data_IF_761646678823
#
_entry.id   IF_761646678823
#
_cell.length_a   1.000
_cell.length_b   1.000
_cell.length_c   1.000
_cell.angle_alpha   90.00
_cell.angle_beta   90.00
_cell.angle_gamma   90.00
#
_symmetry.space_group_name_H-M   'P 1'
#
loop_
_entity.id
_entity.type
_entity.pdbx_description
1 polymer ?
#
# COMPACT_ATOMS: atom_id res chain seq x y z
N UNK A 1 -30.82 22.79 -8.39
CA UNK A 1 -31.59 22.16 -7.64
C UNK A 1 -30.95 20.97 -8.08
N UNK A 2 -29.97 20.02 -7.11
CA UNK A 2 -29.78 18.88 -7.10
C UNK A 2 -30.66 18.12 -6.52
N UNK A 3 -31.83 17.47 -6.65
CA UNK A 3 -32.47 16.37 -6.08
C UNK A 3 -31.45 15.52 -5.52
N UNK A 4 -30.77 15.78 -4.38
CA UNK A 4 -30.27 14.41 -2.93
C UNK A 4 -31.09 13.26 -3.15
N UNK A 5 -31.08 12.74 -4.42
CA UNK A 5 -31.40 10.91 -4.34
C UNK A 5 -31.10 10.31 -3.05
N UNK A 6 -32.11 10.02 -1.80
CA UNK A 6 -31.27 9.97 -0.50
C UNK A 6 -31.51 8.61 -0.92
N UNK A 7 -30.30 7.63 -0.72
CA UNK A 7 -30.05 5.98 -1.22
C UNK A 7 -30.81 5.17 -0.43
N UNK A 8 -31.42 4.44 -1.36
CA UNK A 8 -32.53 3.35 -0.89
C UNK A 8 -31.60 2.45 0.05
N UNK A 9 -32.17 1.95 1.59
CA UNK A 9 -31.57 0.81 1.94
C UNK A 9 -30.46 -0.12 1.48
N UNK A 10 -31.41 -0.63 -0.54
CA UNK A 10 -30.93 -1.59 -0.67
C UNK A 10 -29.24 -1.23 -1.29
N UNK A 11 -29.42 0.31 -2.06
CA UNK A 11 -28.35 1.02 -2.43
C UNK A 11 -27.33 0.97 -1.86
N UNK A 12 -27.33 1.41 -0.10
CA UNK A 12 -26.45 1.91 0.62
C UNK A 12 -25.88 0.59 1.15
N UNK A 13 -26.87 -0.71 1.59
CA UNK A 13 -26.23 -1.89 1.60
C UNK A 13 -25.53 -2.41 0.60
N UNK A 14 -25.81 -2.00 -0.56
CA UNK A 14 -24.17 -2.37 -2.16
C UNK A 14 -23.35 -1.94 -1.84
N UNK A 15 -23.55 -0.68 -1.65
CA UNK A 15 -21.73 0.17 -1.50
C UNK A 15 -21.56 -0.24 -0.47
N UNK A 16 -21.90 -0.36 1.12
CA UNK A 16 -21.40 -1.20 2.60
C UNK A 16 -20.36 -2.11 1.76
N UNK A 17 -20.93 -3.23 0.69
CA UNK A 17 -20.02 -4.30 0.46
C UNK A 17 -19.01 -3.98 -0.02
N UNK A 18 -19.07 -3.48 -1.55
CA UNK A 18 -18.52 -2.71 -2.31
C UNK A 18 -17.30 -2.62 -1.45
N UNK A 19 -17.64 -1.51 -0.70
CA UNK A 19 -16.29 -0.70 0.33
C UNK A 19 -15.49 -1.58 0.70
N UNK A 20 -16.47 -2.71 1.46
CA UNK A 20 -16.31 -3.77 2.44
C UNK A 20 -15.03 -4.75 1.85
N UNK A 21 -15.82 -5.05 0.73
CA UNK A 21 -14.95 -6.05 -0.73
C UNK A 21 -13.14 -5.49 -0.96
N UNK A 22 -13.24 -4.23 -1.04
CA UNK A 22 -12.04 -3.67 -1.12
C UNK A 22 -11.06 -3.54 -0.21
N UNK A 23 -11.59 -3.00 0.91
CA UNK A 23 -11.13 -2.84 2.49
C UNK A 23 -10.18 -4.55 2.56
N UNK A 24 -11.02 -5.56 2.86
CA UNK A 24 -10.60 -6.63 3.09
C UNK A 24 -9.62 -7.05 2.34
N UNK A 25 -9.20 -6.67 0.79
CA UNK A 25 -8.39 -7.51 0.54
C UNK A 25 -6.81 -6.32 0.85
N UNK A 26 -7.28 -5.28 0.24
CA UNK A 26 -6.31 -4.39 1.67
C UNK A 26 -5.51 -4.73 2.76
N UNK A 27 -6.25 -5.04 3.34
CA UNK A 27 -6.16 -5.37 4.64
C UNK A 27 -5.60 -6.65 4.44
N UNK A 28 -5.68 -7.89 3.95
CA UNK A 28 -4.81 -9.03 4.20
C UNK A 28 -3.63 -8.72 3.02
N UNK A 29 -3.25 -8.21 2.64
CA UNK A 29 -2.08 -7.83 2.11
C UNK A 29 -1.36 -6.85 2.79
N UNK A 30 -1.53 -5.69 3.51
CA UNK A 30 -0.67 -4.63 4.25
C UNK A 30 -0.71 -5.26 5.67
N UNK A 31 -1.71 -6.20 6.25
CA UNK A 31 -1.37 -7.46 7.64
C UNK A 31 -0.03 -7.62 7.70
N UNK A 32 0.04 -8.85 6.53
CA UNK A 32 1.15 -9.48 7.05
C UNK A 32 2.54 -8.47 6.47
N UNK A 33 2.27 -7.76 5.85
CA UNK A 33 3.19 -6.98 5.34
C UNK A 33 4.19 -5.95 6.48
N UNK A 34 3.03 -4.97 7.11
CA UNK A 34 3.40 -4.66 8.32
C UNK A 34 3.95 -5.65 9.42
N UNK A 35 3.04 -6.72 9.85
CA UNK A 35 3.53 -8.21 10.83
C UNK A 35 4.81 -8.01 10.68
N UNK A 36 5.37 -8.85 9.05
CA UNK A 36 6.39 -8.68 9.13
C UNK A 36 7.55 -7.69 9.08
N UNK A 37 7.34 -6.68 8.69
CA UNK A 37 8.20 -5.29 9.09
C UNK A 37 8.14 -5.16 10.57
N UNK A 38 7.33 -5.55 11.42
CA UNK A 38 7.24 -5.60 12.88
C UNK A 38 8.16 -6.23 13.65
N UNK A 39 7.86 -7.57 13.15
CA UNK A 39 9.22 -8.87 13.29
C UNK A 39 10.04 -8.98 12.68
N UNK A 40 10.42 -8.07 11.94
CA UNK A 40 12.04 -7.82 10.78
C UNK A 40 13.38 -8.52 11.36
N UNK A 41 13.44 -7.64 13.16
CA UNK A 41 14.69 -7.82 13.70
C UNK A 41 14.22 -9.97 14.50
N UNK A 42 13.22 -10.40 14.60
CA UNK A 42 13.24 -12.01 15.11
C UNK A 42 12.97 -12.65 13.90
N UNK A 43 12.22 -12.44 12.77
CA UNK A 43 12.27 -13.35 11.38
C UNK A 43 13.80 -13.29 10.88
N UNK A 44 14.84 -12.40 11.07
CA UNK A 44 16.00 -12.24 10.68
C UNK A 44 16.76 -13.02 11.49
N UNK A 45 17.09 -13.40 12.56
CA UNK A 45 17.64 -14.25 13.36
C UNK A 45 17.15 -15.71 13.25
N UNK A 46 16.00 -15.82 13.03
CA UNK A 46 15.15 -17.16 12.96
C UNK A 46 15.70 -17.94 11.56
N UNK A 47 16.40 -16.98 10.40
CA UNK A 47 16.11 -17.78 9.22
C UNK A 47 17.08 -16.81 8.60
N UNK A 48 17.85 -16.09 9.04
CA UNK A 48 18.89 -15.89 8.10
C UNK A 48 20.25 -15.85 8.95
N UNK A 49 20.84 -16.97 9.93
CA UNK A 49 21.71 -16.61 10.96
C UNK A 49 23.19 -16.17 10.18
N UNK A 50 23.54 -15.14 10.35
CA UNK A 50 24.76 -14.90 9.32
C UNK A 50 26.16 -14.61 10.62
N UNK A 51 25.56 -14.66 11.96
CA UNK A 51 26.82 -14.09 13.04
C UNK A 51 26.61 -12.56 12.95
N UNK A 52 26.44 -11.84 11.91
CA UNK A 52 26.67 -10.48 12.23
C UNK A 52 25.05 -9.92 12.33
N UNK A 53 24.57 -8.89 12.89
CA UNK A 53 22.86 -8.37 12.76
C UNK A 53 22.14 -7.31 12.16
N UNK A 54 23.55 -6.88 11.32
CA UNK A 54 23.64 -6.12 10.17
C UNK A 54 23.39 -6.51 9.03
N UNK A 55 23.97 -7.36 8.92
CA UNK A 55 23.67 -8.87 7.60
C UNK A 55 22.55 -9.44 7.95
N UNK A 56 22.23 -10.32 8.74
CA UNK A 56 20.87 -10.68 8.92
C UNK A 56 19.62 -9.79 8.92
N UNK A 57 19.78 -8.43 8.98
CA UNK A 57 19.24 -7.82 8.92
C UNK A 57 18.85 -7.24 6.95
N UNK A 58 20.15 -6.90 6.70
CA UNK A 58 20.11 -6.59 5.57
C UNK A 58 19.41 -7.97 4.27
N UNK A 59 19.59 -9.30 4.76
CA UNK A 59 19.30 -10.41 4.21
C UNK A 59 17.63 -10.71 4.98
N UNK A 60 17.15 -10.51 5.67
CA UNK A 60 15.62 -10.42 6.07
C UNK A 60 14.91 -9.22 4.98
N UNK A 61 15.12 -7.90 5.02
CA UNK A 61 15.20 -6.90 3.98
C UNK A 61 15.14 -7.09 2.38
N UNK A 62 16.43 -8.12 1.87
CA UNK A 62 16.07 -8.36 1.20
C UNK A 62 15.30 -9.64 0.21
N UNK A 63 15.10 -9.97 1.34
CA UNK A 63 13.84 -11.37 1.31
C UNK A 63 12.51 -10.31 1.33
N UNK A 64 12.18 -9.53 2.24
CA UNK A 64 11.08 -8.41 1.95
C UNK A 64 11.42 -7.97 0.62
N UNK A 65 12.29 -7.15 0.16
CA UNK A 65 12.59 -6.47 -1.25
C UNK A 65 12.02 -7.75 -2.27
N UNK A 66 12.45 -8.70 -2.37
CA UNK A 66 11.62 -9.84 -3.71
C UNK A 66 10.56 -9.82 -3.71
N UNK A 67 9.55 -9.84 -2.21
CA UNK A 67 8.35 -9.77 -2.60
C UNK A 67 7.60 -8.71 -3.54
N UNK A 68 8.64 -7.34 -3.42
CA UNK A 68 7.94 -6.19 -4.07
C UNK A 68 8.63 -6.56 -5.66
N UNK A 69 9.63 -7.22 -5.59
CA UNK A 69 10.44 -7.42 -7.34
C UNK A 69 9.36 -8.04 -7.67
N UNK A 70 8.69 -9.28 -7.77
CA UNK A 70 7.36 -9.96 -7.81
C UNK A 70 6.36 -9.32 -8.18
N UNK A 71 6.06 -8.30 -7.80
CA UNK A 71 4.62 -7.40 -7.69
C UNK A 71 4.45 -7.03 -9.20
N UNK A 72 5.17 -6.29 -9.85
CA UNK A 72 5.11 -6.12 -11.16
C UNK A 72 4.54 -7.00 -12.41
N UNK A 73 5.36 -8.83 -12.40
CA UNK A 73 5.02 -9.70 -12.66
C UNK A 73 3.64 -10.32 -12.08
N UNK A 74 3.24 -10.48 -10.61
CA UNK A 74 1.64 -10.42 -10.41
C UNK A 74 0.86 -9.12 -11.17
N UNK A 75 0.87 -8.08 -11.03
CA UNK A 75 0.23 -7.09 -12.25
C UNK A 75 0.18 -7.12 -13.45
N UNK A 76 0.92 -7.45 -14.47
CA UNK A 76 0.99 -8.15 -15.87
C UNK A 76 -0.01 -9.29 -15.79
N UNK A 77 0.25 -10.07 -14.58
CA UNK A 77 -0.36 -11.65 -15.10
C UNK A 77 -1.78 -11.42 -14.57
N UNK A 78 -1.79 -11.27 -13.12
CA UNK A 78 -3.29 -11.15 -12.63
C UNK A 78 -3.84 -9.97 -12.89
N UNK A 79 -3.60 -8.96 -13.46
CA UNK A 79 -4.31 -7.18 -14.13
C UNK A 79 -4.98 -7.82 -14.90
N UNK A 80 -4.24 -8.84 -16.07
CA UNK A 80 -4.96 -9.30 -17.68
C UNK A 80 -5.52 -10.31 -17.05
N UNK A 81 -5.72 -10.79 -16.47
CA UNK A 81 -6.25 -12.03 -16.10
C UNK A 81 -7.84 -11.71 -15.42
N UNK A 82 -7.84 -10.33 -14.65
CA UNK A 82 -8.68 -9.26 -14.32
C UNK A 82 -9.63 -8.93 -15.55
N UNK A 83 -8.61 -8.27 -16.35
CA UNK A 83 -9.16 -7.54 -17.07
C UNK A 83 -9.82 -8.56 -18.17
N UNK A 84 -9.20 -10.08 -18.10
CA UNK A 84 -10.37 -11.05 -19.31
C UNK A 84 -11.38 -11.45 -18.79
N UNK A 85 -10.93 -11.93 -17.13
CA UNK A 85 -11.94 -12.48 -16.78
C UNK A 85 -13.16 -12.28 -15.74
N UNK A 86 -13.01 -10.66 -15.72
CA UNK A 86 -13.63 -9.94 -14.61
C UNK A 86 -13.14 -9.51 -13.25
N UNK A 87 -12.85 -8.21 -12.64
CA UNK A 87 -12.60 -8.20 -11.58
C UNK A 87 -13.32 -8.64 -10.35
N UNK A 88 -14.20 -9.38 -10.22
CA UNK A 88 -14.09 -10.48 -9.15
C UNK A 88 -13.82 -11.74 -9.38
N UNK A 89 -13.02 -12.44 -10.57
CA UNK A 89 -12.40 -13.51 -10.36
C UNK A 89 -10.84 -12.97 -9.85
N UNK A 90 -10.85 -11.80 -10.54
CA UNK A 90 -9.16 -11.13 -10.56
C UNK A 90 -9.11 -11.46 -9.12
N UNK A 91 -9.78 -10.41 -7.69
CA UNK A 91 -9.86 -10.22 -6.58
C UNK A 91 -10.12 -11.56 -5.85
N UNK A 92 -11.02 -12.49 -6.57
CA UNK A 92 -11.15 -13.79 -5.55
C UNK A 92 -9.47 -14.92 -5.30
N UNK A 93 -8.89 -14.46 -7.02
CA UNK A 93 -7.74 -15.46 -6.85
C UNK A 93 -6.49 -15.25 -6.62
N UNK A 94 -6.56 -13.39 -5.87
CA UNK A 94 -5.45 -12.89 -5.44
C UNK A 94 -5.79 -13.52 -3.40
N UNK A 95 -6.56 -13.33 -3.11
CA UNK A 95 -7.02 -13.46 -1.60
C UNK A 95 -6.67 -15.11 -1.83
N UNK A 96 -6.74 -15.68 -2.24
CA UNK A 96 -6.61 -17.50 -2.53
C UNK A 96 -4.36 -17.15 -2.50
N UNK A 97 -3.86 -16.85 -3.15
CA UNK A 97 -2.72 -16.61 -3.42
C UNK A 97 -2.15 -16.17 -2.05
N UNK A 98 -2.62 -15.13 -1.81
CA UNK A 98 -2.17 -13.98 -0.77
C UNK A 98 -2.31 -15.27 0.93
N UNK A 99 -3.39 -15.85 0.96
CA UNK A 99 -3.76 -16.76 1.82
C UNK A 99 -2.83 -18.14 2.02
N UNK A 100 -2.20 -18.77 0.83
CA UNK A 100 -1.92 -19.62 0.65
C UNK A 100 -0.17 -19.47 0.96
N UNK A 101 0.44 -17.88 0.59
CA UNK A 101 1.55 -17.38 1.03
C UNK A 101 1.76 -17.33 2.43
N UNK A 102 0.77 -17.05 3.15
CA UNK A 102 0.46 -16.43 4.36
C UNK A 102 0.62 -17.78 5.34
N UNK A 103 0.11 -18.90 4.75
CA UNK A 103 0.20 -20.56 5.52
C UNK A 103 1.67 -20.84 5.31
N UNK A 104 1.86 -20.72 4.16
CA UNK A 104 3.52 -21.14 3.93
C UNK A 104 4.04 -20.17 5.17
N UNK A 105 4.19 -19.07 5.10
CA UNK A 105 5.19 -18.45 5.77
C UNK A 105 4.83 -18.53 7.60
N UNK A 106 3.61 -18.79 8.36
CA UNK A 106 3.27 -19.48 9.12
C UNK A 106 4.03 -21.02 9.48
N UNK A 107 3.72 -21.54 8.31
CA UNK A 107 3.91 -23.30 8.80
C UNK A 107 5.46 -23.15 8.17
N UNK A 108 6.39 -22.35 8.12
CA UNK A 108 8.21 -22.50 7.19
C UNK A 108 8.95 -22.64 8.89
N UNK A 109 9.49 -23.88 8.91
CA UNK A 109 10.44 -24.42 9.71
C UNK A 109 11.61 -22.97 9.88
N UNK A 110 12.32 -22.61 10.57
CA UNK A 110 12.97 -22.10 11.03
C UNK A 110 14.15 -23.20 10.59
N UNK A 111 15.49 -21.94 10.72
CA UNK A 111 16.99 -22.02 9.92
C UNK A 111 17.36 -23.15 10.91
N UNK A 112 17.16 -23.15 11.99
CA UNK A 112 17.64 -24.11 13.29
C UNK A 112 16.83 -25.52 12.82
N UNK A 113 15.91 -25.54 12.69
CA UNK A 113 15.15 -26.94 12.56
C UNK A 113 15.38 -27.41 10.69
N UNK A 114 15.49 -27.21 9.59
CA UNK A 114 15.52 -27.67 8.77
C UNK A 114 16.92 -26.69 7.36
N UNK A 115 17.72 -26.55 8.19
CA UNK A 115 19.13 -25.41 7.14
C UNK A 115 17.84 -24.38 6.59
N UNK A 116 19.03 -24.47 5.45
CA UNK A 116 18.71 -23.49 4.51
C UNK A 116 16.97 -23.50 3.85
N UNK A 117 17.14 -24.68 3.70
CA UNK A 117 15.23 -25.27 3.11
C UNK A 117 14.24 -24.32 3.90
N UNK A 118 14.47 -24.10 5.21
CA UNK A 118 13.15 -23.24 6.46
C UNK A 118 13.52 -22.31 5.53
N UNK A 119 14.41 -21.25 5.20
CA UNK A 119 15.02 -20.03 4.96
C UNK A 119 14.27 -19.67 2.90
N UNK A 120 14.15 -20.89 2.40
CA UNK A 120 13.82 -21.20 0.97
C UNK A 120 11.95 -20.95 1.09
N UNK A 121 11.62 -21.81 1.98
CA UNK A 121 10.34 -21.77 2.44
C UNK A 121 9.63 -20.58 2.66
N UNK A 122 10.30 -20.19 3.35
CA UNK A 122 10.17 -18.36 3.85
C UNK A 122 10.10 -17.45 2.72
N UNK A 123 11.09 -17.50 1.87
CA UNK A 123 11.40 -16.79 0.83
C UNK A 123 10.28 -16.93 -0.58
N UNK A 124 10.01 -18.29 -0.76
CA UNK A 124 8.81 -18.89 -1.43
C UNK A 124 7.17 -18.06 -0.96
N UNK A 125 6.97 -18.32 0.06
CA UNK A 125 5.94 -17.61 0.72
C UNK A 125 6.04 -16.24 0.66
N UNK A 126 7.11 -15.53 0.68
CA UNK A 126 6.74 -13.91 0.12
C UNK A 126 6.92 -13.57 -1.26
N UNK A 127 7.44 -14.49 -2.04
CA UNK A 127 7.44 -14.81 -3.43
C UNK A 127 5.80 -14.47 -3.66
N UNK A 128 5.27 -15.68 -3.29
CA UNK A 128 3.55 -15.97 -3.41
C UNK A 128 2.71 -14.50 -2.81
N UNK A 129 3.20 -13.99 -1.87
CA UNK A 129 1.91 -13.23 -1.48
C UNK A 129 2.60 -11.74 -2.03
N UNK A 130 3.89 -11.48 -2.65
CA UNK A 130 4.47 -10.45 -3.53
C UNK A 130 4.14 -10.55 -5.15
N UNK A 131 3.52 -11.77 -5.71
CA UNK A 131 2.87 -12.26 -6.65
C UNK A 131 1.51 -11.93 -6.69
N UNK A 132 0.92 -12.30 -5.64
CA UNK A 132 -0.32 -11.79 -5.14
C UNK A 132 -1.29 -10.38 -5.25
N UNK A 133 -0.10 -9.80 -4.41
CA UNK A 133 -0.22 -8.22 -4.03
C UNK A 133 -0.15 -7.23 -5.55
N UNK A 134 0.74 -7.82 -6.26
CA UNK A 134 0.70 -7.43 -8.17
C UNK A 134 -0.65 -7.49 -8.31
N UNK A 135 -1.88 -7.74 -8.49
CA UNK A 135 -2.72 -8.27 -9.04
C UNK A 135 -3.97 -7.19 -7.99
N UNK A 136 -3.77 -7.08 -6.68
CA UNK A 136 -4.70 -7.01 -5.76
C UNK A 136 -5.02 -5.36 -6.23
N UNK A 137 -4.36 -4.24 -6.19
CA UNK A 137 -4.44 -3.02 -6.04
C UNK A 137 -4.93 -2.67 -7.17
N UNK A 138 -4.67 -2.93 -8.85
CA UNK A 138 -5.12 -2.27 -9.76
C UNK A 138 -6.95 -3.03 -9.99
N UNK A 139 -7.25 -4.42 -9.33
CA UNK A 139 -8.36 -5.11 -9.91
C UNK A 139 -9.15 -4.31 -8.76
N UNK A 140 -8.75 -4.04 -7.60
CA UNK A 140 -9.70 -3.38 -6.35
C UNK A 140 -10.27 -1.94 -6.87
N UNK A 141 -9.45 -1.17 -7.25
CA UNK A 141 -9.38 0.03 -7.30
C UNK A 141 -10.42 0.30 -8.81
N UNK A 142 -10.24 0.00 -9.73
CA UNK A 142 -10.58 -0.37 -10.90
C UNK A 142 -12.64 -0.97 -10.32
N UNK A 143 -12.53 -2.32 -9.47
CA UNK A 143 -14.05 -2.55 -9.04
C UNK A 143 -14.48 -1.35 -8.11
N UNK A 144 -13.86 -0.71 -7.34
CA UNK A 144 -14.60 0.37 -6.77
C UNK A 144 -15.07 1.32 -7.43
N UNK A 145 -14.48 1.88 -8.40
CA UNK A 145 -14.19 3.02 -9.07
C UNK A 145 -15.54 3.05 -9.89
N UNK A 146 -15.57 1.67 -10.87
CA UNK A 146 -16.44 1.43 -11.56
C UNK A 146 -17.84 1.30 -11.06
N UNK A 147 -18.09 0.80 -9.57
CA UNK A 147 -19.26 0.97 -9.05
C UNK A 147 -19.28 1.71 -8.12
N UNK A 148 -19.50 3.19 -8.04
CA UNK A 148 -19.03 4.68 -7.39
C UNK A 148 -20.26 5.31 -8.36
N UNK A 149 -20.77 5.92 -7.68
CA UNK A 149 -21.77 6.39 -8.33
C UNK A 149 -21.31 8.07 -9.06
N UNK A 150 -21.70 8.81 -9.77
CA UNK A 150 -21.18 9.84 -10.98
C UNK A 150 -21.07 11.03 -9.73
N UNK A 151 -19.57 11.30 -9.44
CA UNK A 151 -19.27 12.12 -8.74
C UNK A 151 -18.99 12.06 -7.80
N UNK A 152 -18.45 10.62 -7.22
CA UNK A 152 -18.00 10.05 -5.71
C UNK A 152 -17.21 8.98 -6.19
N UNK A 153 -16.27 9.06 -7.16
CA UNK A 153 -15.29 8.03 -7.70
C UNK A 153 -13.86 8.04 -6.95
N UNK A 154 -13.74 9.60 -6.33
CA UNK A 154 -12.88 9.59 -4.67
C UNK A 154 -13.14 9.37 -3.65
N UNK A 155 -14.87 9.61 -2.90
CA UNK A 155 -14.70 9.05 -2.19
C UNK A 155 -14.32 7.46 -2.07
N UNK A 156 -15.51 6.38 -2.90
CA UNK A 156 -14.97 5.23 -3.30
C UNK A 156 -13.56 5.01 -2.95
N UNK A 157 -13.05 5.31 -4.31
CA UNK A 157 -11.46 4.92 -4.20
C UNK A 157 -10.65 4.82 -3.31
N UNK A 158 -11.09 6.10 -2.27
CA UNK A 158 -10.25 6.34 -1.18
C UNK A 158 -10.15 5.23 0.13
N UNK A 159 -11.21 4.18 0.15
CA UNK A 159 -10.97 3.38 1.07
C UNK A 159 -10.40 2.22 0.30
N UNK A 160 -9.33 2.19 -0.49
CA UNK A 160 -8.38 1.55 -1.01
C UNK A 160 -7.25 2.13 0.38
N UNK A 161 -6.66 3.01 0.65
CA UNK A 161 -6.23 3.77 1.42
C UNK A 161 -6.31 3.36 3.22
N UNK A 162 -7.61 3.29 3.27
CA UNK A 162 -8.66 3.11 4.93
C UNK A 162 -8.34 1.62 4.97
N UNK A 163 -8.53 0.55 3.80
CA UNK A 163 -7.63 -0.53 4.44
C UNK A 163 -6.07 -0.98 4.37
N UNK A 164 -5.60 -0.11 4.30
CA UNK A 164 -4.02 0.08 4.96
C UNK A 164 -4.21 0.24 6.19
N UNK A 165 -4.95 1.50 6.39
CA UNK A 165 -5.04 2.01 7.76
C UNK A 165 -5.24 1.23 8.70
N UNK A 166 -6.79 0.08 8.01
CA UNK A 166 -7.13 -1.05 9.17
C UNK A 166 -6.20 -2.00 9.54
N UNK A 167 -5.34 -2.51 8.29
CA UNK A 167 -4.29 -3.52 8.49
C UNK A 167 -3.09 -2.82 8.84
N UNK A 168 -2.68 -1.80 9.80
CA UNK A 168 -1.80 -1.11 10.16
C UNK A 168 -2.14 -0.94 11.33
N UNK A 169 -3.69 -1.03 11.57
CA UNK A 169 -4.04 -0.83 13.21
C UNK A 169 -3.98 -2.28 13.90
N UNK A 170 -4.16 -3.16 13.45
CA UNK A 170 -4.58 -4.07 13.90
C UNK A 170 -3.20 -5.08 13.69
N UNK A 171 -2.23 -4.74 12.65
CA UNK A 171 -0.82 -5.65 13.12
C UNK A 171 -0.26 -4.92 13.98
N UNK A 172 -0.51 -3.32 14.52
CA UNK A 172 -0.18 -2.44 15.72
C UNK A 172 -0.60 -3.09 17.55
N UNK A 173 -2.04 -3.60 17.00
CA UNK A 173 -2.20 -4.41 18.30
C UNK A 173 -2.06 -5.58 18.20
N UNK A 174 -1.72 -6.21 17.52
CA UNK A 174 -1.28 -7.54 17.39
C UNK A 174 0.69 -7.66 17.56
N UNK A 175 1.25 -6.94 17.53
CA UNK A 175 2.37 -6.33 17.76
C UNK A 175 2.51 -6.34 19.24
N UNK A 176 2.50 -5.36 19.96
CA UNK A 176 1.50 -4.33 21.06
C UNK A 176 1.21 -5.98 21.64
N UNK A 177 0.36 -6.88 21.98
CA UNK A 177 -0.07 -7.74 22.69
C UNK A 177 1.22 -9.08 22.44
N UNK A 178 1.58 -9.43 21.30
CA UNK A 178 2.59 -10.61 21.25
C UNK A 178 3.89 -9.90 22.14
N UNK A 179 4.35 -8.40 21.95
CA UNK A 179 5.59 -8.14 23.09
C UNK A 179 5.02 -7.20 24.18
N UNK A 180 3.91 -7.57 24.57
CA UNK A 180 3.54 -7.46 26.29
C UNK A 180 3.30 -8.50 26.74
N UNK A 181 2.70 -9.46 26.24
CA UNK A 181 2.05 -11.08 26.78
C UNK A 181 3.37 -12.16 26.63
N UNK A 182 4.12 -12.05 25.39
CA UNK A 182 5.09 -12.86 25.40
C UNK A 182 6.71 -12.26 25.99
N UNK A 183 7.67 -13.28 26.73
CA UNK A 183 8.80 -13.05 26.84
C UNK A 183 9.55 -13.15 25.35
N UNK A 184 10.76 -12.40 25.59
CA UNK A 184 11.37 -12.59 23.81
C UNK A 184 11.72 -13.54 23.36
N UNK A 185 12.17 -14.69 24.12
CA UNK A 185 12.55 -15.93 24.01
C UNK A 185 11.41 -17.10 23.57
N UNK A 186 9.81 -16.69 23.85
CA UNK A 186 8.49 -17.44 23.21
C UNK A 186 8.41 -16.66 22.31
N UNK A 187 8.91 -15.60 22.07
CA UNK A 187 8.47 -14.56 20.40
C UNK A 187 9.65 -14.82 19.64
N UNK A 188 10.51 -15.27 19.64
CA UNK A 188 11.99 -15.89 19.17
C UNK A 188 11.57 -17.07 18.57
N UNK A 189 11.45 -18.17 19.71
CA UNK A 189 10.93 -19.62 19.33
C UNK A 189 9.90 -20.17 18.27
N UNK A 190 8.99 -19.44 18.71
CA UNK A 190 7.29 -19.88 17.89
C UNK A 190 6.52 -18.33 18.06
N UNK A 191 6.11 -17.55 19.08
CA UNK A 191 5.23 -16.93 19.20
C UNK A 191 5.17 -16.10 17.64
N UNK A 192 6.47 -15.66 16.87
CA UNK A 192 6.42 -15.03 15.77
C UNK A 192 5.02 -15.21 14.80
N UNK A 193 4.97 -16.49 14.30
CA UNK A 193 3.64 -17.09 13.54
C UNK A 193 2.50 -16.65 14.39
N UNK A 194 2.16 -16.50 15.72
CA UNK A 194 0.56 -16.32 15.89
C UNK A 194 0.45 -15.14 15.09
N UNK A 195 0.76 -13.75 14.80
CA UNK A 195 0.09 -12.62 14.09
C UNK A 195 0.02 -13.10 12.52
N UNK A 196 0.73 -14.11 12.10
CA UNK A 196 0.79 -14.62 10.43
C UNK A 196 -0.67 -15.08 10.46
N UNK A 197 -0.92 -16.20 11.49
CA UNK A 197 -2.13 -17.24 12.03
C UNK A 197 -3.37 -16.12 12.29
N UNK A 198 -3.08 -15.36 12.75
CA UNK A 198 -4.41 -14.33 12.79
C UNK A 198 -4.68 -13.74 11.29
N UNK A 199 -3.69 -13.24 10.69
CA UNK A 199 -3.97 -12.81 9.23
C UNK A 199 -4.41 -13.66 8.34
N UNK A 200 -4.37 -14.99 8.73
CA UNK A 200 -5.06 -16.18 7.66
C UNK A 200 -6.20 -15.78 7.75
N UNK A 201 -7.58 -15.80 9.15
CA UNK A 201 -8.20 -15.52 9.89
C UNK A 201 -9.27 -14.33 8.85
N UNK A 202 -8.27 -13.51 8.05
CA UNK A 202 -8.68 -12.70 7.02
C UNK A 202 -9.38 -13.26 6.07
N UNK A 203 -8.81 -14.04 5.42
CA UNK A 203 -8.92 -14.90 4.24
C UNK A 203 -10.40 -15.47 4.11
N UNK A 204 -10.96 -16.51 4.57
CA UNK A 204 -12.38 -16.82 4.88
C UNK A 204 -13.25 -15.25 4.92
N UNK A 205 -12.85 -14.57 5.78
CA UNK A 205 -13.91 -13.51 5.91
C UNK A 205 -13.88 -12.50 4.64
N UNK A 206 -12.83 -12.55 3.63
CA UNK A 206 -12.44 -11.54 2.36
C UNK A 206 -13.40 -12.05 1.52
N UNK A 207 -13.24 -13.85 1.42
CA UNK A 207 -14.05 -14.78 0.69
C UNK A 207 -15.58 -14.78 0.52
N UNK A 208 -15.78 -14.44 1.85
CA UNK A 208 -17.29 -14.30 2.54
C UNK A 208 -17.98 -12.99 1.63
N UNK A 209 -16.82 -11.75 2.04
CA UNK A 209 -17.32 -10.89 1.24
C UNK A 209 -17.48 -11.16 -0.34
N UNK A 210 -16.26 -11.38 -0.71
CA UNK A 210 -16.38 -11.21 -2.09
C UNK A 210 -17.26 -11.70 -2.72
N UNK A 211 -17.36 -13.10 -2.36
CA UNK A 211 -18.67 -13.93 -3.26
C UNK A 211 -20.25 -13.62 -3.39
N UNK A 212 -20.47 -12.76 -2.23
CA UNK A 212 -21.43 -11.59 -2.70
C UNK A 212 -21.80 -10.38 -3.26
N UNK A 213 -20.39 -10.56 -3.66
CA UNK A 213 -20.80 -9.00 -4.95
C UNK A 213 -20.89 -9.16 -6.01
N UNK A 214 -21.54 -8.26 -6.59
CA UNK A 214 -21.75 -8.70 -8.55
C UNK A 214 -20.58 -8.01 -8.73
N UNK A 215 -20.46 -8.37 -10.76
CA UNK A 215 -19.19 -8.19 -10.99
C UNK A 215 -19.78 -6.68 -11.92
N UNK A 216 -18.54 -5.87 -11.92
CA UNK A 216 -18.80 -4.39 -12.39
C UNK A 216 -19.85 -4.06 -13.92
N UNK A 217 -20.87 -3.38 -13.80
CA UNK A 217 -21.56 -3.02 -15.06
C UNK A 217 -20.39 -2.63 -16.15
N UNK A 218 -19.57 -2.17 -15.80
CA UNK A 218 -18.90 -1.39 -17.19
C UNK A 218 -17.67 -2.72 -17.56
N UNK A 219 -17.57 -4.17 -17.11
CA UNK A 219 -16.93 -5.20 -17.04
C UNK A 219 -18.18 -6.27 -18.31
N UNK A 220 -19.54 -6.12 -17.56
CA UNK A 220 -20.90 -6.84 -18.38
C UNK A 220 -21.05 -6.23 -19.38
N UNK A 221 -21.14 -4.65 -19.88
CA UNK A 221 -20.98 -4.37 -21.04
C UNK A 221 -19.96 -4.09 -21.83
N UNK A 222 -18.55 -4.33 -21.69
CA UNK A 222 -17.86 -4.34 -23.26
C UNK A 222 -17.01 -5.70 -23.43
N UNK A 223 -16.41 -5.39 -24.49
CA UNK A 223 -16.27 -6.54 -24.93
C UNK A 223 -14.72 -6.88 -24.28
N UNK A 224 -14.60 -8.40 -24.06
CA UNK A 224 -12.92 -8.61 -23.52
C UNK A 224 -11.99 -7.93 -24.34
N UNK A 225 -11.23 -7.35 -23.54
CA UNK A 225 -9.67 -7.05 -24.15
C UNK A 225 -8.72 -8.12 -24.41
N UNK A 226 -8.49 -8.57 -25.66
CA UNK A 226 -7.75 -9.86 -26.19
C UNK A 226 -6.13 -9.54 -25.76
N UNK A 227 -5.76 -8.62 -25.76
CA UNK A 227 -3.69 -8.23 -24.99
C UNK A 227 -4.10 -7.24 -24.53
N UNK A 228 -4.41 -6.80 -23.37
CA UNK A 228 -4.62 -5.96 -21.94
C UNK A 228 -2.89 -5.08 -22.45
N UNK A 229 -2.18 -6.35 -22.07
CA UNK A 229 -0.59 -5.87 -21.71
C UNK A 229 0.12 -5.18 -23.27
N UNK A 230 -0.24 -5.48 -24.43
CA UNK A 230 0.26 -4.82 -25.31
C UNK A 230 -0.69 -3.64 -25.63
N UNK A 231 -1.90 -3.51 -25.14
CA UNK A 231 -2.08 -2.12 -25.46
C UNK A 231 -2.07 -1.42 -24.63
N UNK A 232 -1.33 -1.82 -22.83
CA UNK A 232 -0.98 -0.73 -21.93
C UNK A 232 -0.07 0.11 -22.21
N UNK A 233 1.28 -1.17 -22.75
CA UNK A 233 2.59 -0.45 -22.99
C UNK A 233 2.59 -0.33 -24.42
N UNK A 234 0.96 -0.05 -26.11
CA UNK A 234 1.43 0.78 -26.88
C UNK A 234 1.09 1.97 -26.92
N UNK A 235 -0.13 1.88 -26.27
CA UNK A 235 -0.75 2.98 -25.81
C UNK A 235 -0.68 4.33 -24.66
N UNK A 236 -0.06 3.96 -23.56
CA UNK A 236 -0.12 4.76 -22.05
C UNK A 236 1.71 4.75 -21.41
N UNK A 237 2.11 4.37 -22.11
CA UNK A 237 3.83 4.73 -21.91
C UNK A 237 4.03 5.98 -20.83
N UNK A 238 4.14 6.70 -21.23
CA UNK A 238 4.15 8.20 -21.07
C UNK A 238 3.40 8.48 -19.61
N UNK A 239 2.43 8.23 -19.71
CA UNK A 239 1.04 8.03 -18.93
C UNK A 239 1.47 7.60 -17.18
N UNK A 240 2.05 5.93 -17.82
CA UNK A 240 2.78 5.13 -16.51
C UNK A 240 3.90 5.84 -16.22
N UNK A 241 4.49 6.52 -17.09
CA UNK A 241 6.14 7.01 -16.50
C UNK A 241 5.70 8.45 -15.49
N UNK A 242 4.69 9.04 -15.76
CA UNK A 242 4.39 10.31 -15.19
C UNK A 242 3.80 10.27 -14.33
N UNK A 243 2.69 8.43 -14.11
CA UNK A 243 1.94 8.48 -12.86
C UNK A 243 3.35 7.63 -12.00
N UNK A 244 3.69 6.91 -12.68
CA UNK A 244 4.79 6.00 -11.35
C UNK A 244 5.63 7.24 -10.72
N UNK A 245 6.34 8.42 -11.10
CA UNK A 245 6.76 9.21 -10.52
C UNK A 245 5.84 10.12 -9.35
N UNK A 246 5.08 10.65 -9.69
CA UNK A 246 3.42 11.00 -9.35
C UNK A 246 3.72 9.96 -7.96
N UNK A 247 3.33 9.00 -8.43
CA UNK A 247 3.10 7.33 -7.04
C UNK A 247 4.11 7.62 -6.20
N UNK A 248 5.45 7.84 -6.42
CA UNK A 248 6.74 7.54 -5.76
C UNK A 248 6.50 8.49 -4.47
N UNK A 249 6.24 9.14 -3.91
CA UNK A 249 5.08 10.31 -2.96
C UNK A 249 4.69 9.00 -2.33
N UNK A 250 4.04 8.26 -2.83
CA UNK A 250 2.59 7.61 -1.54
C UNK A 250 3.61 6.29 -1.36
N UNK A 251 4.54 5.48 -2.39
CA UNK A 251 4.98 4.70 -1.95
C UNK A 251 6.62 4.84 -0.90
N UNK A 252 6.94 5.65 -1.43
CA UNK A 252 7.65 6.22 -0.05
C UNK A 252 7.32 6.68 1.55
N UNK A 253 6.17 7.04 1.82
CA UNK A 253 5.53 8.05 2.31
C UNK A 253 5.18 6.54 3.31
N UNK A 254 4.03 6.03 2.83
CA UNK A 254 3.55 4.53 3.00
C UNK A 254 4.61 4.06 3.70
N UNK A 255 5.90 3.66 3.29
CA UNK A 255 6.65 2.52 3.35
C UNK A 255 7.58 3.30 4.63
N UNK A 256 7.55 4.83 4.69
CA UNK A 256 8.30 5.25 5.76
C UNK A 256 7.33 5.02 7.05
N UNK A 257 6.27 5.85 7.01
CA UNK A 257 5.64 5.66 7.97
C UNK A 257 4.92 4.66 8.70
N UNK A 258 4.47 3.66 7.24
CA UNK A 258 4.40 2.59 8.06
C UNK A 258 4.89 1.60 8.39
N UNK A 259 5.82 1.40 7.58
CA UNK A 259 6.58 0.04 7.88
C UNK A 259 8.01 0.30 8.79
N UNK A 260 8.58 1.39 8.87
CA UNK A 260 9.82 1.66 8.83
C UNK A 260 10.07 2.86 9.81
N UNK A 261 9.02 3.31 10.12
CA UNK A 261 9.18 4.23 11.71
C UNK A 261 9.14 3.88 12.93
N UNK A 262 8.56 2.62 13.35
CA UNK A 262 8.64 1.71 14.32
C UNK A 262 10.38 1.30 14.91
N UNK A 263 10.78 0.71 13.73
CA UNK A 263 12.29 0.21 13.78
C UNK A 263 13.03 1.70 13.84
N UNK A 264 12.94 3.11 12.93
CA UNK A 264 13.41 4.19 13.12
C UNK A 264 13.53 4.84 14.97
N UNK A 265 12.16 4.55 15.26
CA UNK A 265 11.77 4.81 16.66
C UNK A 265 12.94 3.85 17.72
N UNK A 266 13.08 2.53 17.56
CA UNK A 266 13.92 1.66 18.50
C UNK A 266 15.16 2.10 18.19
N UNK A 267 15.61 1.82 16.71
CA UNK A 267 17.31 2.00 16.32
C UNK A 267 17.78 3.21 16.62
N UNK A 268 17.01 4.73 16.33
CA UNK A 268 17.47 5.43 16.03
C UNK A 268 17.33 6.94 17.71
N UNK A 269 16.10 6.02 17.83
CA UNK A 269 15.59 7.41 19.00
C UNK A 269 15.72 6.63 19.91
N UNK A 270 15.92 5.72 20.31
CA UNK A 270 16.19 4.32 21.46
C UNK A 270 15.09 4.53 22.44
N UNK A 271 13.90 4.74 21.53
CA UNK A 271 12.81 3.96 21.95
C UNK A 271 12.02 2.80 22.50
N UNK A 272 11.70 2.41 23.71
CA UNK A 272 10.80 0.77 23.83
C UNK A 272 10.49 0.46 22.51
N UNK A 273 9.95 -0.78 22.62
CA UNK A 273 9.32 -1.33 20.82
C UNK A 273 8.62 -1.13 21.49
N UNK A 274 7.43 -1.17 22.75
CA UNK A 274 6.06 -1.14 23.01
C UNK A 274 5.59 0.72 22.55
N UNK A 275 6.54 1.16 23.13
CA UNK A 275 6.41 2.91 22.72
C UNK A 275 6.30 3.39 20.90
N UNK A 276 7.34 2.37 20.40
CA UNK A 276 7.34 2.61 19.18
C UNK A 276 6.48 2.32 18.71
N UNK A 277 5.36 1.55 18.64
CA UNK A 277 4.23 1.19 17.65
C UNK A 277 2.72 1.88 17.98
N UNK A 278 2.99 2.93 18.93
CA UNK A 278 2.05 3.96 19.20
C UNK A 278 2.06 5.09 17.85
N UNK A 279 3.33 5.46 17.67
CA UNK A 279 3.19 6.03 15.76
C UNK A 279 2.89 5.01 14.65
N UNK A 280 2.86 3.81 14.30
CA UNK A 280 1.95 3.16 13.73
C UNK A 280 0.34 3.43 14.18
N UNK A 281 0.28 3.69 15.27
CA UNK A 281 -1.35 3.45 15.66
C UNK A 281 -1.76 4.86 15.00
N UNK A 282 -0.78 6.06 15.36
CA UNK A 282 -1.26 7.27 15.30
C UNK A 282 -1.24 7.22 13.33
N UNK A 283 -0.51 6.68 12.85
CA UNK A 283 -0.28 6.75 11.18
C UNK A 283 -1.82 5.97 10.88
N UNK A 284 -2.17 4.51 11.57
CA UNK A 284 -3.29 3.86 11.28
C UNK A 284 -4.92 5.08 11.24
N UNK A 285 -4.92 5.67 12.24
CA UNK A 285 -5.76 6.63 12.69
C UNK A 285 -5.93 7.67 11.39
N UNK A 286 -5.41 8.09 11.16
CA UNK A 286 -5.33 9.28 9.88
C UNK A 286 -5.12 8.57 8.62
N UNK A 287 -4.85 7.10 8.64
CA UNK A 287 -5.46 6.72 7.62
C UNK A 287 -6.90 6.25 7.69
N UNK A 288 -7.34 6.06 8.20
CA UNK A 288 -8.53 5.66 8.39
C UNK A 288 -9.37 6.64 8.64
N UNK A 289 -9.21 8.09 9.04
CA UNK A 289 -10.13 8.79 9.25
C UNK A 289 -9.92 9.79 8.12
N UNK A 290 -9.19 9.93 7.16
CA UNK A 290 -8.88 11.25 6.21
C UNK A 290 -8.90 10.87 4.71
N UNK A 291 -8.97 9.89 4.70
CA UNK A 291 -8.52 9.28 2.62
C UNK A 291 -10.43 10.01 2.15
N UNK A 292 -11.49 9.26 3.19
CA UNK A 292 -12.60 9.16 3.03
C UNK A 292 -13.57 10.97 2.56
N UNK A 293 -12.12 11.67 3.52
CA UNK A 293 -12.62 12.91 3.62
C UNK A 293 -12.15 13.91 2.61
N UNK A 294 -10.88 13.22 2.05
CA UNK A 294 -9.94 14.14 1.15
C UNK A 294 -10.34 13.60 0.03
N UNK A 295 -10.68 12.27 -0.19
CA UNK A 295 -11.38 11.94 -1.32
C UNK A 295 -12.69 12.59 -1.78
N UNK A 296 -13.40 12.76 -0.77
CA UNK A 296 -14.73 13.32 -1.43
C UNK A 296 -14.76 15.08 -1.61
N UNK A 297 -13.80 15.44 -1.21
CA UNK A 297 -13.19 17.02 -1.61
C UNK A 297 -12.31 16.75 -2.63
N UNK A 298 -11.92 15.99 -2.58
CA UNK A 298 -11.17 15.73 -4.92
C UNK A 298 -11.94 15.73 -5.44
N UNK A 299 -13.54 15.22 -5.33
CA UNK A 299 -14.53 14.88 -6.05
C UNK A 299 -15.12 16.37 -6.27
N UNK A 300 -15.12 17.71 -5.34
CA UNK A 300 -15.79 18.52 -5.58
C UNK A 300 -14.56 19.40 -6.31
N UNK A 301 -13.26 19.39 -5.71
CA UNK A 301 -12.13 20.74 -5.85
C UNK A 301 -11.30 19.94 -7.00
N UNK A 302 -11.07 19.25 -7.33
CA UNK A 302 -10.16 18.43 -8.55
C UNK A 302 -9.29 17.61 -7.92
N UNK A 303 -8.53 16.61 -8.91
CA UNK A 303 -7.91 15.66 -7.91
C UNK A 303 -6.31 16.19 -8.13
N UNK A 304 -6.08 16.82 -9.11
CA UNK A 304 -4.91 17.29 -8.96
C UNK A 304 -4.44 18.60 -7.73
N UNK A 305 -5.57 19.14 -7.90
CA UNK A 305 -5.36 20.55 -6.83
C UNK A 305 -5.03 19.59 -5.29
N UNK A 306 -5.76 18.68 -4.68
CA UNK A 306 -5.02 17.96 -3.33
C UNK A 306 -3.84 17.19 -3.67
N UNK A 307 -3.97 16.23 -4.28
CA UNK A 307 -2.47 15.78 -4.68
C UNK A 307 -1.14 16.75 -4.59
N UNK A 308 -1.20 18.22 -5.14
CA UNK A 308 -0.90 19.20 -4.78
C UNK A 308 -0.52 19.77 -3.58
N UNK A 309 -1.34 20.23 -3.43
CA UNK A 309 -1.50 20.55 -1.73
C UNK A 309 -0.94 19.71 -0.83
N UNK A 310 -1.15 18.22 -0.72
CA UNK A 310 -0.42 17.08 0.18
C UNK A 310 1.05 17.09 -0.34
N UNK A 311 0.93 17.10 -1.49
CA UNK A 311 2.76 16.95 -1.55
C UNK A 311 3.22 18.50 -1.23
N UNK A 312 2.98 19.53 -1.46
CA UNK A 312 4.05 20.75 -0.90
C UNK A 312 3.51 20.70 0.41
N UNK A 313 2.61 20.36 1.42
CA UNK A 313 2.90 20.21 2.80
C UNK A 313 3.84 19.12 3.48
N UNK A 314 3.77 18.11 2.41
CA UNK A 314 4.67 17.01 3.31
C UNK A 314 5.88 17.55 2.77
N UNK A 315 6.56 17.92 1.73
CA UNK A 315 7.50 18.81 1.53
C UNK A 315 8.31 20.25 2.62
N UNK A 316 7.01 20.61 2.98
CA UNK A 316 7.40 21.85 4.17
C UNK A 316 7.18 21.54 5.50
N UNK A 317 6.84 20.23 5.60
CA UNK A 317 6.90 19.96 7.26
C UNK A 317 7.53 18.24 7.49
N UNK A 318 8.03 17.62 6.63
CA UNK A 318 8.85 15.92 6.70
C UNK A 318 10.10 16.48 7.58
N UNK A 319 10.75 17.64 7.65
CA UNK A 319 11.95 17.84 7.83
C UNK A 319 11.81 18.44 9.10
N UNK A 320 10.83 19.82 9.91
CA UNK A 320 10.69 19.83 11.01
C UNK A 320 10.10 19.15 11.89
N UNK A 321 9.51 17.94 11.69
CA UNK A 321 8.82 17.13 11.95
C UNK A 321 10.05 15.92 12.37
N UNK A 322 10.98 15.86 11.77
CA UNK A 322 12.32 15.00 12.30
C UNK A 322 13.13 15.40 13.25
N UNK A 323 13.39 16.84 12.56
CA UNK A 323 13.93 17.83 13.67
C UNK A 323 13.22 17.43 15.40
N UNK A 324 11.90 18.03 15.02
CA UNK A 324 11.57 17.59 16.67
C UNK A 324 11.55 16.11 17.36
N UNK A 325 11.62 15.31 16.56
CA UNK A 325 11.44 14.11 16.71
C UNK A 325 13.30 13.50 17.92
N UNK A 326 14.22 14.10 17.03
CA UNK A 326 15.26 13.72 16.82
C UNK A 326 15.47 14.54 18.36
N UNK A 327 15.08 16.02 18.37
CA UNK A 327 15.32 16.68 19.56
C UNK A 327 14.93 16.38 20.85
N UNK A 328 13.82 15.84 20.46
CA UNK A 328 12.78 15.21 21.85
C UNK A 328 12.30 14.28 21.61
N UNK A 329 12.81 12.64 21.97
CA UNK A 329 12.52 11.75 21.60
C UNK A 329 11.80 11.01 22.50
N UNK A 330 10.47 11.78 22.80
CA UNK A 330 9.64 11.18 23.93
C UNK A 330 8.22 10.79 23.06
N UNK A 331 7.47 10.05 23.51
CA UNK A 331 6.62 9.33 22.85
C UNK A 331 5.40 10.29 22.31
N UNK A 332 4.90 11.42 23.16
CA UNK A 332 3.88 11.97 23.33
C UNK A 332 4.59 13.19 21.60
N UNK A 333 5.85 13.26 21.52
CA UNK A 333 6.24 14.20 20.30
C UNK A 333 6.26 13.32 18.76
N UNK A 334 6.90 11.69 19.36
CA UNK A 334 6.84 10.79 18.36
C UNK A 334 5.60 10.49 17.69
N UNK A 335 4.41 10.58 18.33
CA UNK A 335 3.30 9.66 18.20
C UNK A 335 2.59 11.15 17.26
N UNK A 336 2.80 12.52 17.64
CA UNK A 336 2.50 13.69 17.32
C UNK A 336 2.90 14.11 15.60
N UNK A 337 4.25 13.72 15.49
CA UNK A 337 4.63 14.03 14.39
C UNK A 337 4.37 13.15 13.57
N UNK A 338 4.38 11.71 13.40
CA UNK A 338 3.94 10.91 12.44
C UNK A 338 2.45 11.01 12.21
N UNK A 339 1.31 11.20 13.11
CA UNK A 339 0.36 11.26 12.69
C UNK A 339 -0.14 12.55 12.26
N UNK A 340 0.52 13.55 12.36
CA UNK A 340 0.49 15.27 11.84
C UNK A 340 1.14 14.92 10.09
N UNK A 341 2.26 14.26 10.06
CA UNK A 341 2.62 14.22 8.72
C UNK A 341 1.91 13.45 7.70
N UNK A 342 1.38 11.77 8.51
CA UNK A 342 0.45 10.97 8.15
C UNK A 342 -0.57 11.96 7.10
N UNK A 343 -1.39 12.81 8.37
CA UNK A 343 -2.56 13.72 8.01
C UNK A 343 -2.15 14.30 6.52
N UNK A 344 -1.12 14.96 6.27
CA UNK A 344 -0.90 15.70 5.26
C UNK A 344 -0.45 14.81 4.23
N UNK A 345 0.25 13.72 4.03
CA UNK A 345 0.16 13.08 3.44
C UNK A 345 -1.40 11.98 2.44
N UNK A 346 -2.26 12.08 2.96
CA UNK A 346 -3.80 11.76 3.46
C UNK A 346 -4.19 12.91 2.27
N UNK A 347 -4.04 14.11 2.28
CA UNK A 347 -4.66 14.91 1.89
C UNK A 347 -4.23 14.85 0.21
N UNK A 348 -3.14 13.90 -0.12
CA UNK A 348 -2.24 13.31 -1.27
C UNK A 348 -3.10 12.17 -1.79
N UNK A 349 -3.00 11.65 -0.86
CA UNK A 349 -3.50 9.68 -1.12
C UNK A 349 -4.99 9.90 -0.81
N UNK A 350 -5.71 10.54 -0.58
CA UNK A 350 -7.32 10.27 -0.43
C UNK A 350 -7.55 10.66 -1.89
N UNK A 351 -7.33 11.21 -2.81
CA UNK A 351 -7.82 11.83 -4.19
C UNK A 351 -6.49 10.98 -5.22
N UNK A 352 -5.58 9.96 -4.64
CA UNK A 352 -4.51 9.44 -5.67
C UNK A 352 -5.61 7.71 -6.46
N UNK A 353 -5.91 7.01 -5.83
CA UNK A 353 -6.84 6.36 -6.00
C UNK A 353 -7.19 6.72 -7.56
N UNK A 354 -8.23 7.30 -6.90
CA UNK A 354 -9.26 8.07 -7.93
C UNK A 354 -8.60 8.79 -9.35
N UNK A 355 -7.93 9.58 -9.18
CA UNK A 355 -6.63 10.06 -10.33
C UNK A 355 -6.09 8.86 -11.04
N UNK A 356 -5.46 7.92 -10.44
CA UNK A 356 -4.97 6.94 -11.46
C UNK A 356 -5.84 6.24 -12.14
N UNK A 357 -6.92 5.76 -11.48
CA UNK A 357 -7.93 5.27 -12.23
C UNK A 357 -8.96 6.08 -13.59
N UNK A 358 -8.86 7.14 -13.26
CA UNK A 358 -9.40 8.26 -14.40
C UNK A 358 -8.36 8.15 -15.12
N UNK A 359 -6.92 8.11 -15.07
CA UNK A 359 -5.70 7.79 -16.00
C UNK A 359 -5.67 7.38 -17.33
N UNK A 360 -6.66 6.06 -17.42
CA UNK A 360 -6.67 4.51 -18.00
C UNK A 360 -7.89 4.14 -18.55
N UNK A 361 -8.36 3.84 -19.94
CA UNK A 361 -9.35 3.96 -20.70
C UNK A 361 -9.57 2.22 -20.04
N UNK A 362 -11.08 1.61 -19.61
CA UNK A 362 -11.45 1.00 -19.51
C UNK A 362 -10.86 -0.51 -19.39
N UNK A 363 -10.54 -1.09 -20.75
CA UNK A 363 -9.93 -2.37 -21.29
C UNK A 363 -9.19 -2.35 -20.61
N UNK A 364 -7.80 -1.47 -20.34
CA UNK A 364 -6.66 -1.36 -20.13
C UNK A 364 -6.01 -0.76 -18.80
N UNK A 365 -7.55 -0.87 -17.73
CA UNK A 365 -7.23 -0.09 -16.84
C UNK A 365 -6.53 -0.82 -15.55
N UNK A 366 -7.12 -1.80 -15.38
CA UNK A 366 -6.64 -2.70 -14.41
C UNK A 366 -4.95 -2.84 -14.71
N UNK A 367 -4.53 -3.71 -15.72
CA UNK A 367 -3.48 -3.64 -16.02
C UNK A 367 -2.69 -2.18 -15.74
N UNK A 368 -3.09 -1.34 -16.19
CA UNK A 368 -1.93 -0.14 -16.51
C UNK A 368 -2.21 0.42 -14.65
N UNK A 369 -3.34 0.41 -14.23
CA UNK A 369 -2.92 0.74 -12.19
C UNK A 369 -2.02 -0.15 -11.80
N UNK A 370 -2.51 -1.58 -12.25
CA UNK A 370 -1.65 -2.72 -11.36
C UNK A 370 -0.09 -2.09 -11.96
N UNK A 371 0.47 -1.69 -12.67
CA UNK A 371 1.65 -1.83 -13.42
C UNK A 371 2.45 -0.58 -12.82
N UNK A 372 1.29 0.62 -12.48
CA UNK A 372 2.04 1.83 -12.33
C UNK A 372 2.38 1.77 -10.51
N UNK A 373 1.23 1.00 -9.62
CA UNK A 373 1.11 0.80 -8.44
C UNK A 373 2.75 0.13 -8.07
N UNK A 374 2.56 -1.00 -8.72
CA UNK A 374 3.58 -2.04 -8.50
C UNK A 374 4.99 -2.31 -8.82
N UNK A 375 4.67 -1.23 -9.87
CA UNK A 375 6.35 -0.81 -10.35
C UNK A 375 6.99 0.19 -9.46
N UNK A 376 6.58 1.63 -9.16
CA UNK A 376 6.66 2.78 -7.99
C UNK A 376 7.05 2.04 -6.31
N UNK A 377 5.95 0.87 -6.17
CA UNK A 377 6.27 0.79 -4.93
C UNK A 377 7.48 -0.38 -4.76
N UNK A 378 7.68 -1.03 -6.12
CA UNK A 378 9.06 -2.05 -6.19
C UNK A 378 10.08 -1.05 -5.98
N UNK A 379 10.00 0.40 -6.90
CA UNK A 379 11.34 0.69 -6.68
C UNK A 379 11.51 2.11 -5.47
N UNK A 380 10.45 2.35 -4.95
CA UNK A 380 10.45 3.54 -4.27
C UNK A 380 9.53 3.08 -3.10
N UNK A 381 9.67 1.84 -2.43
CA UNK A 381 9.14 1.47 -1.13
C UNK A 381 9.66 0.11 -1.30
N UNK A 382 9.79 -1.20 -1.72
CA UNK A 382 10.89 -2.10 -1.65
C UNK A 382 12.22 -2.01 -1.43
N UNK A 383 13.02 -0.91 -2.35
CA UNK A 383 14.46 -0.75 -2.22
C UNK A 383 14.57 0.38 -1.16
N UNK A 384 13.50 1.09 -0.70
CA UNK A 384 13.81 2.19 0.28
C UNK A 384 14.30 1.86 1.62
N UNK A 385 14.37 0.40 2.33
CA UNK A 385 14.79 0.47 3.21
C UNK A 385 16.30 0.11 3.46
N UNK A 386 16.83 -0.70 1.91
CA UNK A 386 18.09 -0.71 1.87
C UNK A 386 18.77 0.63 1.25
N UNK A 387 18.28 1.07 1.04
CA UNK A 387 18.70 2.86 0.59
C UNK A 387 18.62 3.49 1.93
N UNK A 388 17.69 3.72 2.61
CA UNK A 388 17.89 4.31 3.90
C UNK A 388 18.99 3.58 5.24
N UNK A 389 18.72 2.42 5.30
CA UNK A 389 19.34 1.90 6.08
C UNK A 389 21.08 1.74 5.70
N UNK A 390 21.09 1.75 4.60
CA UNK A 390 22.79 1.85 3.96
C UNK A 390 23.71 3.15 3.72
N UNK A 391 22.77 3.92 3.47
CA UNK A 391 23.53 5.35 3.87
C UNK A 391 23.23 5.84 5.14
N UNK A 392 21.84 6.03 5.83
CA UNK A 392 22.19 6.19 7.42
C UNK A 392 23.25 5.67 8.04
N UNK A 393 23.71 3.90 7.56
CA UNK A 393 25.04 3.62 8.46
C UNK A 393 26.37 4.01 7.85
N UNK A 394 26.80 4.41 6.74
CA UNK A 394 27.51 5.17 5.86
C UNK A 394 27.77 6.40 6.32
N UNK A 395 26.25 7.12 6.82
CA UNK A 395 26.59 8.68 6.90
C UNK A 395 26.36 9.19 8.68
N UNK A 396 25.60 7.94 9.31
CA UNK A 396 25.42 8.39 10.46
C UNK A 396 24.00 9.07 11.08
N UNK A 397 23.69 9.82 9.50
CA UNK A 397 22.04 10.41 9.55
C UNK A 397 20.92 10.15 10.42
N UNK A 398 20.82 10.97 10.91
CA UNK A 398 19.39 10.34 11.95
C UNK A 398 18.17 11.45 10.56
N UNK A 399 18.06 11.87 9.34
CA UNK A 399 17.60 12.79 8.51
C UNK A 399 17.70 11.94 7.21
N UNK A 400 18.01 10.61 7.29
CA UNK A 400 18.01 9.81 5.91
C UNK A 400 16.53 9.78 5.36
N UNK A 401 15.97 9.07 6.19
CA UNK A 401 14.32 9.28 5.78
C UNK A 401 13.55 10.07 5.53
N UNK A 402 13.80 11.28 6.24
CA UNK A 402 13.57 12.47 5.82
C UNK A 402 14.05 12.66 4.22
N UNK A 403 15.06 13.13 3.70
CA UNK A 403 15.88 13.25 2.83
C UNK A 403 15.40 12.18 1.84
N UNK A 404 14.96 11.02 2.01
CA UNK A 404 14.55 9.79 0.69
C UNK A 404 13.10 10.52 0.56
N UNK A 405 11.75 10.96 1.37
CA UNK A 405 10.59 11.31 1.48
C UNK A 405 10.75 12.93 0.20
N UNK A 406 11.55 13.52 0.83
CA UNK A 406 11.93 15.06 0.02
C UNK A 406 12.09 15.14 -1.73
N UNK A 407 12.89 13.55 -1.85
CA UNK A 407 13.53 13.60 -3.23
C UNK A 407 12.32 12.66 -4.00
N UNK A 408 11.25 12.07 -3.42
CA UNK A 408 10.46 11.67 -4.09
C UNK A 408 8.93 12.80 -4.03
N UNK A 409 8.52 13.72 -3.20
CA UNK A 409 8.05 14.92 -3.26
C UNK A 409 8.26 15.30 -4.58
N UNK A 410 9.99 15.29 -4.59
CA UNK A 410 10.06 16.45 -5.53
C UNK A 410 10.20 16.30 -7.15
N UNK A 411 9.94 14.73 -6.84
CA UNK A 411 9.66 13.68 -8.60
C UNK A 411 8.20 14.31 -9.00
N UNK A 412 7.18 13.86 -7.88
CA UNK A 412 5.86 13.87 -7.77
C UNK A 412 5.84 15.62 -8.34
N UNK A 413 5.98 16.34 -7.73
CA UNK A 413 6.13 17.76 -8.06
C UNK A 413 6.34 17.98 -9.66
N UNK A 414 6.95 17.54 -9.86
CA UNK A 414 8.04 17.57 -11.20
C UNK A 414 6.44 16.98 -12.27
N UNK A 415 6.02 15.97 -12.12
CA UNK A 415 5.22 14.52 -12.51
C UNK A 415 3.29 15.65 -12.46
N UNK A 416 3.43 16.05 -11.47
CA UNK A 416 2.46 17.08 -11.42
C UNK A 416 2.08 18.33 -12.34
N UNK A 417 3.02 19.17 -12.45
CA UNK A 417 3.30 19.89 -13.55
C UNK A 417 3.13 19.05 -14.82
N UNK A 418 3.80 18.29 -15.62
CA UNK A 418 3.13 17.33 -16.60
C UNK A 418 1.73 17.19 -16.86
N UNK A 419 1.09 16.48 -15.80
CA UNK A 419 -0.01 16.01 -16.06
C UNK A 419 -1.25 17.46 -16.07
N UNK A 420 -0.70 19.18 -15.27
CA UNK A 420 -0.90 20.29 -15.60
C UNK A 420 -1.55 20.59 -16.79
N UNK A 421 -0.19 20.57 -17.32
CA UNK A 421 0.68 20.67 -19.14
C UNK A 421 -0.93 20.05 -19.92
N UNK A 422 -0.52 18.83 -19.86
CA UNK A 422 -1.87 18.06 -20.91
C UNK A 422 -3.17 18.18 -20.80
N UNK A 423 -3.67 19.00 -19.34
CA UNK A 423 -4.70 19.37 -18.83
C UNK A 423 -5.29 20.19 -19.47
N UNK A 424 -4.40 21.40 -20.05
CA UNK A 424 -4.52 22.44 -20.33
C UNK A 424 -4.24 22.17 -21.42
N UNK A 425 -5.89 22.72 -22.84
CA UNK A 425 -5.76 22.28 -23.81
C UNK A 425 -5.33 23.35 -24.78
N UNK A 426 -4.04 22.69 -25.40
CA UNK A 426 -3.59 22.84 -26.53
C UNK A 426 -4.13 22.21 -27.41
N UNK A 427 -4.65 23.62 -28.54
CA UNK A 427 -5.44 23.34 -29.51
C UNK A 427 -5.83 21.57 -30.36
N UNK A 428 -6.30 21.36 -29.96
CA UNK A 428 -6.62 19.74 -29.85
C UNK A 428 -8.16 19.59 -30.21
N UNK A 429 -8.80 18.72 -30.90
CA UNK A 429 -10.47 18.74 -31.04
C UNK A 429 -10.93 17.81 -29.52
N UNK A 430 -12.11 18.13 -29.45
CA UNK A 430 -13.20 17.77 -28.35
C UNK A 430 -13.00 15.79 -28.15
N UNK A 431 -12.71 15.44 -28.66
CA UNK A 431 -12.54 13.93 -28.47
C UNK A 431 -11.73 12.97 -27.35
N UNK A 432 -10.84 13.86 -27.16
CA UNK A 432 -10.30 12.50 -26.01
C UNK A 432 -10.30 12.53 -24.23
N UNK A 433 -11.39 13.07 -24.00
CA UNK A 433 -11.95 13.07 -21.96
C UNK A 433 -13.43 12.75 -22.78
N UNK A 434 -14.27 12.42 -23.85
CA UNK A 434 -15.76 11.92 -23.89
C UNK A 434 -15.52 10.60 -24.90
N UNK A 435 -15.36 9.71 -24.21
CA UNK A 435 -16.06 8.27 -24.66
C UNK A 435 -16.13 7.59 -23.44
N UNK A 436 -17.52 7.14 -23.25
CA UNK A 436 -18.07 5.99 -22.77
C UNK A 436 -17.34 4.92 -21.68
#
# INVERSE_FOLDING_TARGET
>A
MSTDKVLTPAQRSKFRRILASALVGNMLEFYDLFVYGFLAVVIAKAFFPTGDAYTSMLAAAATFGVSYFIRPVGALVLGAYSDRHGRKAGMMLTIWLMGIGTLVIACAPTYAMFGVVGTVTLVLGKILQGFSAGGEFGSTVSFVTEHAPKGMKGYFASYQVVGIGLATGLASIVGLGTNKLMTPDTLASWGWRVPFLIGLAIVPFGYWIRRRVDETPEFKASTPERNPIRNTFANAKARIAAAIGLYSLAASTNYLLGVFIPLYAQKVLGMSPADSMWGAIGYSVAQIVLPPVFGALSDRVGRLALITTGTLLTIALTIPAFHLMVASPTVGVYVSCVTGLTACVMVFQGAMPAFVAELFPHGTRTTSIAVVHNLTFAVFGGLSLMICTWIANKTGSKFVPAYYVMVTAVIALACILYFRKLAQPAHAPETLLNNA
#
